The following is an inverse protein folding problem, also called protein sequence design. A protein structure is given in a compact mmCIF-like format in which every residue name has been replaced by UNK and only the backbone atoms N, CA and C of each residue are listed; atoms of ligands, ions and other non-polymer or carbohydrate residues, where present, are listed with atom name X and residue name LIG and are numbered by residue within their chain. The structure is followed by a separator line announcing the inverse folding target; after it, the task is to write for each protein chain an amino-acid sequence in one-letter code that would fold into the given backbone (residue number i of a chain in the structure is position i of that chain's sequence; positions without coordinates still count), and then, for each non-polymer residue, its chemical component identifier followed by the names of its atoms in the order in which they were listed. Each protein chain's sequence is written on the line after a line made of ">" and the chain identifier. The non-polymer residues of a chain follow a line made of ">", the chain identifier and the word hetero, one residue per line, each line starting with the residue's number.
data_IF_326434249228
#
_entry.id   IF_326434249228
#
_cell.length_a   1.000
_cell.length_b   1.000
_cell.length_c   1.000
_cell.angle_alpha   90.00
_cell.angle_beta   90.00
_cell.angle_gamma   90.00
#
_symmetry.space_group_name_H-M   'P 1'
#
loop_
_entity.id
_entity.type
_entity.pdbx_description
1 polymer ?
#
# COMPACT_ATOMS: atom_id res chain seq x y z
N UNK A 1 -23.51 -18.33 3.88
CA UNK A 1 -23.77 -18.70 1.87
C UNK A 1 -25.05 -17.92 1.60
N UNK A 2 -25.94 -19.08 1.56
CA UNK A 2 -27.37 -18.95 0.40
C UNK A 2 -28.06 -18.09 1.43
N UNK A 3 -28.96 -18.39 2.95
CA UNK A 3 -29.49 -17.54 3.82
C UNK A 3 -29.08 -16.33 4.27
N UNK A 4 -28.01 -16.18 4.27
CA UNK A 4 -27.10 -14.50 4.68
C UNK A 4 -26.66 -13.79 3.59
N UNK A 5 -27.60 -14.16 1.81
CA UNK A 5 -27.62 -13.74 0.44
C UNK A 5 -26.07 -13.56 0.46
N UNK A 6 -25.00 -13.99 0.75
CA UNK A 6 -23.86 -14.57 0.17
C UNK A 6 -23.05 -14.65 -1.06
N UNK A 7 -23.85 -15.25 -1.77
CA UNK A 7 -23.72 -15.66 -3.19
C UNK A 7 -24.16 -15.00 -4.27
N UNK A 8 -23.08 -14.95 -5.09
CA UNK A 8 -23.08 -13.52 -5.90
C UNK A 8 -23.92 -13.81 -6.75
N UNK A 9 -24.82 -12.95 -7.52
CA UNK A 9 -26.01 -13.32 -8.49
C UNK A 9 -27.56 -14.47 -8.09
N UNK A 10 -27.72 -14.21 -6.57
CA UNK A 10 -27.77 -14.94 -5.94
C UNK A 10 -29.24 -14.37 -4.45
N UNK A 11 -30.19 -14.46 -4.99
CA UNK A 11 -31.12 -13.94 -3.53
C UNK A 11 -32.18 -14.28 -2.95
N UNK A 12 -32.44 -16.05 -3.72
CA UNK A 12 -33.67 -16.72 -3.38
C UNK A 12 -32.88 -17.93 -2.84
N UNK A 13 -33.44 -18.59 -1.68
CA UNK A 13 -32.81 -20.21 -2.14
C UNK A 13 -33.29 -21.11 -3.26
N UNK A 14 -34.47 -20.93 -3.55
CA UNK A 14 -34.88 -21.53 -5.33
C UNK A 14 -33.84 -21.03 -6.45
N UNK A 15 -32.77 -20.19 -6.17
CA UNK A 15 -32.13 -20.18 -7.57
C UNK A 15 -31.35 -20.99 -7.57
N UNK A 16 -30.68 -22.05 -6.42
CA UNK A 16 -29.42 -23.09 -6.27
C UNK A 16 -30.20 -23.64 -7.22
N UNK A 17 -31.28 -24.71 -7.58
CA UNK A 17 -31.78 -25.08 -8.48
C UNK A 17 -32.29 -25.08 -9.37
N UNK A 18 -31.65 -25.89 -10.59
CA UNK A 18 -32.48 -25.22 -12.15
C UNK A 18 -33.53 -25.93 -12.66
N UNK A 19 -34.22 -27.14 -11.74
CA UNK A 19 -34.85 -27.91 -12.06
C UNK A 19 -35.76 -28.46 -10.37
N UNK A 20 -36.76 -29.01 -10.54
CA UNK A 20 -37.30 -29.24 -9.04
C UNK A 20 -36.97 -30.83 -8.52
N UNK A 21 -36.01 -31.23 -9.40
CA UNK A 21 -34.66 -32.54 -8.63
C UNK A 21 -34.10 -32.24 -8.28
N UNK A 22 -33.42 -30.98 -8.44
CA UNK A 22 -32.47 -30.69 -7.73
C UNK A 22 -31.13 -30.99 -7.73
N UNK A 23 -31.34 -30.40 -9.70
CA UNK A 23 -29.94 -30.15 -9.87
C UNK A 23 -29.15 -28.77 -10.09
N UNK A 24 -27.96 -28.39 -9.28
CA UNK A 24 -27.59 -27.40 -8.99
C UNK A 24 -27.20 -26.58 -10.21
N UNK A 25 -27.50 -24.92 -10.00
CA UNK A 25 -27.15 -24.10 -11.21
C UNK A 25 -25.74 -23.99 -11.26
N UNK A 26 -25.02 -23.61 -12.60
CA UNK A 26 -23.71 -22.75 -12.98
C UNK A 26 -22.87 -22.23 -12.20
N UNK A 27 -23.25 -21.13 -11.33
CA UNK A 27 -22.61 -20.84 -10.34
C UNK A 27 -22.02 -21.66 -9.12
N UNK A 28 -23.11 -22.46 -8.72
CA UNK A 28 -23.18 -23.63 -7.45
C UNK A 28 -22.10 -24.67 -8.09
N UNK A 29 -22.25 -24.99 -9.15
CA UNK A 29 -21.31 -26.06 -10.07
C UNK A 29 -19.91 -25.53 -9.38
N UNK A 30 -19.30 -24.30 -10.28
CA UNK A 30 -17.91 -23.31 -10.54
C UNK A 30 -17.76 -23.48 -8.79
N UNK A 31 -18.36 -22.73 -7.64
CA UNK A 31 -17.91 -22.73 -6.56
C UNK A 31 -17.80 -23.89 -5.73
N UNK A 32 -18.27 -24.97 -6.00
CA UNK A 32 -17.86 -26.58 -5.28
C UNK A 32 -16.65 -26.79 -6.02
N UNK A 33 -16.52 -26.77 -7.63
CA UNK A 33 -15.24 -26.82 -7.69
C UNK A 33 -14.12 -25.94 -7.29
N UNK A 34 -14.16 -24.77 -7.10
CA UNK A 34 -13.32 -23.97 -6.32
C UNK A 34 -12.75 -24.39 -4.91
N UNK A 35 -14.46 -24.91 -3.86
CA UNK A 35 -14.10 -25.22 -2.74
C UNK A 35 -12.73 -26.45 -2.99
N UNK A 36 -13.28 -27.77 -3.69
CA UNK A 36 -12.64 -28.84 -3.92
C UNK A 36 -10.99 -28.29 -4.57
N UNK A 37 -11.15 -27.33 -5.33
CA UNK A 37 -9.82 -27.08 -5.77
C UNK A 37 -8.65 -26.89 -4.60
N UNK A 38 -9.61 -25.37 -3.68
CA UNK A 38 -8.70 -24.88 -2.79
C UNK A 38 -8.48 -25.64 -1.50
N UNK A 39 -9.63 -26.61 -1.09
CA UNK A 39 -9.02 -28.30 0.31
C UNK A 39 -8.15 -28.79 -0.57
N UNK A 40 -8.25 -29.21 -1.99
CA UNK A 40 -7.37 -30.80 -2.18
C UNK A 40 -5.83 -29.96 -2.32
N UNK A 41 -5.82 -28.63 -3.10
CA UNK A 41 -4.52 -28.07 -3.51
C UNK A 41 -3.45 -26.83 -2.54
N UNK A 42 -4.94 -26.85 -1.34
CA UNK A 42 -4.63 -26.20 -0.04
C UNK A 42 -4.23 -24.37 -0.80
N UNK A 43 -4.62 -24.13 -1.83
CA UNK A 43 -4.49 -22.71 -2.44
C UNK A 43 -5.60 -21.79 -2.83
N UNK A 44 -5.46 -21.00 -3.22
CA UNK A 44 -6.32 -19.45 -3.36
C UNK A 44 -6.89 -20.29 -4.86
N UNK A 45 -8.26 -20.47 -5.48
CA UNK A 45 -8.71 -20.39 -6.83
C UNK A 45 -8.69 -18.91 -7.20
N UNK A 46 -8.25 -17.47 -6.48
CA UNK A 46 -8.48 -16.57 -7.18
C UNK A 46 -7.30 -16.13 -8.28
N UNK A 47 -8.15 -16.16 -9.59
CA UNK A 47 -7.04 -15.43 -10.74
C UNK A 47 -7.05 -16.85 -11.35
N UNK A 48 -7.78 -18.40 -11.40
CA UNK A 48 -8.17 -19.33 -12.02
C UNK A 48 -9.14 -18.59 -13.32
N UNK A 49 -8.89 -18.99 -14.85
CA UNK A 49 -9.22 -18.41 -15.85
C UNK A 49 -11.10 -19.05 -15.61
N UNK A 50 -12.09 -18.42 -16.33
CA UNK A 50 -13.27 -18.61 -16.47
C UNK A 50 -13.54 -20.13 -16.16
N UNK A 51 -14.22 -20.69 -15.68
CA UNK A 51 -14.76 -22.37 -16.77
C UNK A 51 -15.42 -22.39 -17.47
N UNK A 52 -15.33 -23.50 -18.20
CA UNK A 52 -16.63 -23.41 -19.32
C UNK A 52 -18.18 -23.68 -19.03
N UNK A 53 -18.12 -24.20 -17.66
CA UNK A 53 -20.02 -24.32 -17.18
C UNK A 53 -19.92 -22.82 -16.69
N UNK A 54 -19.37 -21.80 -16.58
CA UNK A 54 -19.77 -19.97 -16.20
C UNK A 54 -19.94 -19.77 -18.04
N UNK A 55 -18.93 -19.62 -18.50
CA UNK A 55 -18.98 -19.18 -20.20
C UNK A 55 -20.16 -19.15 -20.43
N UNK A 56 -20.49 -20.77 -20.56
CA UNK A 56 -21.47 -21.29 -21.52
C UNK A 56 -22.79 -21.02 -20.64
N UNK A 57 -23.09 -20.41 -19.33
CA UNK A 57 -23.99 -20.41 -18.35
C UNK A 57 -25.13 -19.62 -19.39
N UNK A 58 -26.41 -20.13 -18.47
CA UNK A 58 -27.60 -19.35 -19.12
C UNK A 58 -27.65 -17.63 -19.03
N UNK A 59 -27.09 -17.06 -18.39
CA UNK A 59 -27.51 -15.92 -17.71
C UNK A 59 -26.14 -14.80 -18.38
N UNK A 60 -26.46 -13.87 -18.92
CA UNK A 60 -24.84 -13.27 -19.40
C UNK A 60 -23.83 -12.55 -17.92
N UNK A 61 -25.05 -12.32 -17.06
CA UNK A 61 -23.79 -12.18 -15.65
C UNK A 61 -22.88 -13.17 -15.12
N UNK A 62 -23.57 -14.15 -15.41
CA UNK A 62 -22.78 -15.02 -14.84
C UNK A 62 -21.28 -15.44 -15.89
N UNK A 63 -21.29 -15.38 -16.91
CA UNK A 63 -20.19 -15.24 -17.60
C UNK A 63 -18.58 -14.19 -17.43
N UNK A 64 -19.27 -13.59 -16.83
CA UNK A 64 -18.16 -12.57 -16.55
C UNK A 64 -17.08 -12.53 -15.46
N UNK A 65 -16.15 -11.80 -15.52
CA UNK A 65 -14.80 -12.15 -14.79
C UNK A 65 -15.02 -11.77 -13.61
N UNK A 66 -15.77 -10.70 -13.51
CA UNK A 66 -16.01 -10.48 -11.78
C UNK A 66 -16.65 -10.97 -11.27
N UNK A 67 -17.57 -11.73 -11.86
CA UNK A 67 -18.78 -12.84 -11.49
C UNK A 67 -17.75 -14.38 -10.85
N UNK A 68 -17.18 -14.53 -11.92
CA UNK A 68 -16.25 -15.70 -12.16
C UNK A 68 -15.68 -14.98 -10.72
N UNK A 69 -14.35 -14.13 -10.61
CA UNK A 69 -13.71 -13.34 -9.37
C UNK A 69 -14.31 -13.86 -7.70
N UNK A 70 -15.44 -13.22 -7.73
CA UNK A 70 -16.72 -13.15 -6.56
C UNK A 70 -17.21 -14.70 -6.06
N UNK A 71 -16.66 -15.67 -6.68
CA UNK A 71 -16.71 -16.99 -6.48
C UNK A 71 -15.75 -17.87 -6.25
N UNK A 72 -14.51 -17.26 -6.96
CA UNK A 72 -13.18 -17.68 -6.11
C UNK A 72 -12.73 -16.97 -4.96
N UNK A 73 -13.00 -16.08 -4.52
CA UNK A 73 -13.00 -15.44 -3.12
C UNK A 73 -14.22 -15.94 -2.56
N UNK A 74 -15.29 -16.11 -2.47
CA UNK A 74 -16.17 -16.91 -1.61
C UNK A 74 -15.70 -18.01 -1.11
N UNK A 75 -15.25 -18.95 -2.28
CA UNK A 75 -14.56 -20.49 -1.99
C UNK A 75 -13.30 -20.30 -1.13
N UNK A 76 -12.63 -19.37 -0.90
CA UNK A 76 -11.14 -19.30 -0.65
C UNK A 76 -11.65 -18.76 0.78
N UNK A 77 -12.19 -17.62 1.07
CA UNK A 77 -13.29 -17.43 2.56
C UNK A 77 -14.10 -18.53 3.17
N UNK A 78 -14.68 -19.23 2.34
CA UNK A 78 -15.44 -19.95 2.77
C UNK A 78 -14.39 -21.45 3.43
N UNK A 79 -13.51 -21.68 2.33
CA UNK A 79 -12.78 -22.71 3.45
C UNK A 79 -11.43 -22.74 4.52
N UNK A 80 -10.97 -21.02 4.54
CA UNK A 80 -9.94 -21.00 5.18
C UNK A 80 -10.79 -20.67 6.89
N UNK A 81 -12.39 -20.17 6.62
CA UNK A 81 -13.44 -20.00 8.11
C UNK A 81 -13.48 -21.31 8.19
N UNK A 82 -13.62 -22.12 7.13
CA UNK A 82 -14.24 -23.81 7.81
C UNK A 82 -13.43 -24.41 8.83
N UNK A 83 -12.88 -24.59 10.36
CA UNK A 83 -12.30 -25.28 10.50
C UNK A 83 -11.80 -27.18 10.72
N UNK A 84 -12.97 -27.49 9.72
CA UNK A 84 -13.03 -28.78 9.36
C UNK A 84 -11.98 -29.07 7.98
N UNK A 85 -12.05 -28.06 7.04
CA UNK A 85 -11.29 -28.01 5.92
C UNK A 85 -9.96 -28.22 6.20
N UNK A 86 -8.99 -28.31 7.30
CA UNK A 86 -7.75 -28.01 7.87
C UNK A 86 -7.19 -27.00 7.38
N UNK A 87 -7.08 -26.00 6.69
CA UNK A 87 -6.98 -24.72 5.84
C UNK A 87 -7.09 -23.84 7.17
N UNK A 88 -6.20 -22.98 7.11
CA UNK A 88 -6.35 -21.78 7.88
C UNK A 88 -5.78 -20.53 7.05
N UNK A 89 -6.77 -19.44 7.18
CA UNK A 89 -6.01 -18.13 6.38
C UNK A 89 -4.37 -17.90 6.92
N UNK A 90 -3.81 -18.16 6.11
CA UNK A 90 -1.95 -18.04 5.92
C UNK A 90 -2.34 -16.53 5.56
N UNK A 91 -1.59 -15.86 6.50
CA UNK A 91 -1.11 -14.03 6.36
C UNK A 91 0.00 -14.45 5.21
N UNK A 92 -0.25 -14.08 4.02
CA UNK A 92 0.31 -14.34 2.54
C UNK A 92 0.14 -15.70 1.75
N UNK A 93 0.06 -15.25 0.82
CA UNK A 93 -0.25 -16.17 -0.25
C UNK A 93 1.83 -16.99 -0.45
N UNK A 94 1.82 -18.17 -0.36
CA UNK A 94 2.93 -19.32 -0.28
C UNK A 94 2.17 -19.93 -1.77
N UNK A 95 2.96 -19.50 -2.68
CA UNK A 95 2.95 -20.86 -3.72
C UNK A 95 4.20 -21.86 -3.81
N UNK A 96 3.58 -22.83 -4.30
CA UNK A 96 4.53 -24.05 -4.50
C UNK A 96 5.19 -24.75 -3.10
N UNK A 97 5.11 -25.97 -3.24
CA UNK A 97 6.05 -26.98 -2.26
C UNK A 97 7.63 -26.71 -2.81
N UNK A 98 8.12 -25.31 -2.82
CA UNK A 98 9.70 -25.19 -3.51
C UNK A 98 9.86 -23.99 -2.23
N UNK A 99 11.43 -24.82 -1.58
CA UNK A 99 11.44 -23.55 -0.59
C UNK A 99 11.83 -22.14 -1.38
N UNK A 100 11.22 -21.13 -1.09
CA UNK A 100 11.82 -19.97 -1.58
C UNK A 100 13.60 -19.47 -1.37
N UNK A 101 14.17 -19.81 -2.34
CA UNK A 101 15.56 -19.93 -2.52
C UNK A 101 16.36 -18.66 -2.65
N UNK A 102 15.39 -17.79 -2.23
CA UNK A 102 16.04 -16.34 -3.36
C UNK A 102 16.57 -15.62 -1.43
N UNK A 103 16.04 -16.41 -0.37
CA UNK A 103 16.63 -15.69 1.04
C UNK A 103 18.07 -15.37 1.39
N UNK A 104 18.54 -16.18 0.63
CA UNK A 104 20.39 -16.09 0.42
C UNK A 104 20.90 -15.09 -0.67
N UNK A 105 19.69 -14.42 -1.30
CA UNK A 105 20.79 -14.02 -3.20
C UNK A 105 20.50 -12.85 -2.89
N UNK A 106 20.68 -11.96 -3.87
CA UNK A 106 20.76 -10.46 -4.24
C UNK A 106 19.33 -10.46 -5.06
N UNK A 107 18.34 -9.48 -4.33
CA UNK A 107 17.05 -9.39 -4.81
C UNK A 107 17.37 -8.10 -5.67
N UNK A 108 17.40 -8.58 -6.82
CA UNK A 108 17.24 -7.35 -7.79
C UNK A 108 15.69 -6.66 -8.13
N UNK A 109 15.06 -5.03 -7.89
CA UNK A 109 14.38 -5.23 -7.82
C UNK A 109 13.35 -4.90 -9.37
N UNK A 110 12.26 -4.29 -9.79
CA UNK A 110 11.90 -4.35 -11.13
C UNK A 110 12.06 -2.99 -11.55
N UNK A 111 12.72 -2.97 -12.84
CA UNK A 111 13.14 -1.66 -13.27
C UNK A 111 12.26 -0.37 -12.92
N UNK A 112 11.00 -0.11 -12.75
CA UNK A 112 10.06 0.48 -12.64
C UNK A 112 10.36 1.32 -10.84
N UNK A 113 10.71 0.09 -10.06
CA UNK A 113 10.93 0.39 -8.41
C UNK A 113 11.90 -0.05 -8.12
N UNK A 114 13.18 0.81 -8.60
CA UNK A 114 14.60 0.07 -7.89
C UNK A 114 15.26 0.26 -7.07
N UNK A 115 14.09 0.78 -5.74
CA UNK A 115 14.50 1.43 -4.87
C UNK A 115 15.73 1.99 -3.86
N UNK A 116 16.16 2.44 -5.50
CA UNK A 116 17.48 3.35 -4.73
C UNK A 116 18.60 2.42 -4.74
N UNK A 117 18.21 1.34 -5.34
CA UNK A 117 19.56 0.11 -5.56
C UNK A 117 19.07 -0.78 -6.80
N UNK A 118 19.45 -0.04 -8.20
CA UNK A 118 18.78 -0.91 -9.42
C UNK A 118 19.56 -2.14 -9.57
N UNK A 119 21.05 -1.92 -9.27
CA UNK A 119 21.79 -3.65 -9.18
C UNK A 119 21.64 -4.41 -8.42
N UNK A 120 20.51 -4.10 -7.00
CA UNK A 120 20.57 -5.01 -5.83
C UNK A 120 20.08 -4.71 -4.86
N UNK A 121 19.61 -5.34 -4.10
CA UNK A 121 19.62 -5.41 -2.38
C UNK A 121 20.13 -6.39 -2.21
N UNK A 122 21.32 -6.46 -1.67
CA UNK A 122 21.41 -7.57 -0.82
C UNK A 122 20.48 -7.94 0.41
N UNK A 123 20.98 -9.29 1.14
CA UNK A 123 20.53 -9.42 2.07
C UNK A 123 21.08 -9.12 3.15
N UNK A 124 20.05 -8.29 3.91
CA UNK A 124 20.37 -7.35 4.53
C UNK A 124 21.46 -7.48 6.03
N UNK A 125 21.01 -8.92 6.69
CA UNK A 125 22.07 -9.40 7.90
C UNK A 125 23.18 -9.33 7.48
N UNK A 126 23.73 -9.19 6.34
CA UNK A 126 25.19 -9.31 6.08
C UNK A 126 25.99 -7.97 6.23
N UNK A 127 25.24 -7.03 6.07
CA UNK A 127 25.29 -5.83 6.92
C UNK A 127 25.62 -5.34 8.51
N UNK A 128 25.66 -4.21 9.29
CA UNK A 128 26.10 -3.99 10.30
C UNK A 128 24.50 -3.19 10.61
N UNK A 129 24.03 -4.00 12.05
CA UNK A 129 22.81 -3.50 12.45
C UNK A 129 22.86 -1.89 12.80
N UNK A 130 21.78 -0.87 12.36
CA UNK A 130 21.49 -0.25 12.50
C UNK A 130 20.68 0.28 13.57
N UNK A 131 19.47 -0.17 13.07
CA UNK A 131 17.82 0.08 13.94
C UNK A 131 17.04 -0.86 13.90
N UNK A 132 16.41 -1.33 14.79
CA UNK A 132 15.33 -1.98 14.85
C UNK A 132 13.78 -1.01 14.72
N UNK A 133 12.71 -1.01 14.35
CA UNK A 133 11.45 -0.20 14.61
C UNK A 133 10.35 -1.51 15.22
N UNK A 134 9.77 -1.49 16.14
CA UNK A 134 8.94 -2.16 15.99
C UNK A 134 7.40 -1.42 16.33
N UNK A 135 6.74 -1.64 15.85
CA UNK A 135 5.45 -0.66 15.03
C UNK A 135 4.37 -1.80 15.91
N UNK A 136 3.25 -0.74 16.39
CA UNK A 136 1.70 -1.55 16.11
C UNK A 136 1.06 -0.24 15.42
N UNK A 137 0.60 -1.14 14.33
CA UNK A 137 -0.22 -1.25 13.28
C UNK A 137 -1.94 -0.91 14.26
N UNK A 138 -2.74 1.00 13.63
CA UNK A 138 -3.36 0.94 13.88
C UNK A 138 -4.84 0.49 13.49
N UNK A 139 -4.99 0.73 11.99
CA UNK A 139 -5.78 0.09 11.15
C UNK A 139 -5.23 0.20 9.55
N UNK A 140 -5.40 -1.16 9.05
CA UNK A 140 -5.15 -1.61 7.78
C UNK A 140 -6.69 -1.75 6.88
N UNK A 141 -6.01 -0.87 5.57
CA UNK A 141 -6.89 -0.67 4.72
C UNK A 141 -6.58 -1.94 3.44
N UNK A 142 -7.74 -2.57 3.10
CA UNK A 142 -7.59 -3.20 1.75
C UNK A 142 -8.18 -2.65 0.91
N UNK A 143 -7.62 -2.14 -0.05
CA UNK A 143 -8.54 -1.11 -1.55
C UNK A 143 -8.13 -2.27 -2.46
N UNK A 144 -8.38 -3.35 -2.11
CA UNK A 144 -8.32 -4.37 -3.57
C UNK A 144 -7.50 -4.12 -4.84
N UNK A 145 -8.09 -4.32 -5.79
CA UNK A 145 -7.41 -4.57 -7.09
C UNK A 145 -7.36 -2.91 -7.75
N UNK A 146 -5.86 -1.94 -7.78
CA UNK A 146 -5.71 -0.59 -7.89
C UNK A 146 -5.54 -0.52 -9.35
N UNK A 147 -4.73 0.63 -10.31
CA UNK A 147 -4.32 0.82 -11.51
C UNK A 147 -2.63 -0.19 -11.02
N UNK A 148 -1.82 0.01 -9.65
CA UNK A 148 -0.53 -0.34 -9.66
C UNK A 148 -0.55 -1.85 -9.40
N UNK A 149 -1.41 -2.40 -8.84
CA UNK A 149 -1.06 -3.67 -7.95
C UNK A 149 -2.75 -3.77 -6.84
N UNK A 150 -2.91 -4.81 -6.18
CA UNK A 150 -3.28 -5.23 -4.84
C UNK A 150 -2.87 -4.49 -3.79
N UNK A 151 -3.32 -3.39 -3.62
CA UNK A 151 -3.24 -2.68 -2.45
C UNK A 151 -3.18 -2.61 -1.38
N UNK A 152 -2.99 -2.87 -0.19
CA UNK A 152 -3.37 -2.33 1.39
C UNK A 152 -2.55 -0.93 1.56
N UNK A 153 -3.03 -0.83 2.53
CA UNK A 153 -2.80 0.45 3.04
C UNK A 153 -2.31 0.01 5.00
N UNK A 154 -1.18 -0.10 5.48
CA UNK A 154 -1.03 0.06 6.52
C UNK A 154 -0.62 1.30 7.84
N UNK A 155 -1.54 1.64 8.28
CA UNK A 155 -1.30 2.65 9.24
C UNK A 155 -0.83 2.34 10.15
N UNK A 156 0.65 3.39 11.04
CA UNK A 156 0.87 3.03 11.97
C UNK A 156 0.84 3.74 13.29
N UNK A 157 0.45 3.51 14.11
CA UNK A 157 -0.23 3.48 15.66
C UNK A 157 1.04 4.63 16.13
N UNK A 158 2.43 3.68 15.92
CA UNK A 158 3.67 4.19 16.79
C UNK A 158 4.22 2.69 17.14
N UNK A 159 5.53 3.30 17.85
CA UNK A 159 6.24 2.12 17.83
C UNK A 159 7.77 2.33 18.85
N UNK A 160 8.75 1.97 18.75
CA UNK A 160 10.01 2.09 19.50
C UNK A 160 11.09 1.68 18.07
N UNK A 161 12.17 2.46 18.42
CA UNK A 161 13.17 2.21 18.03
C UNK A 161 14.28 1.99 19.02
N UNK A 162 15.30 1.31 18.44
CA UNK A 162 16.59 0.77 19.10
C UNK A 162 17.64 0.13 18.27
N UNK A 163 18.27 0.86 18.28
CA UNK A 163 19.91 0.61 17.60
C UNK A 163 21.39 0.99 18.86
N UNK A 164 22.32 0.69 18.50
CA UNK A 164 23.61 1.19 19.10
C UNK A 164 23.46 2.42 19.05
N UNK A 165 23.37 3.33 18.34
CA UNK A 165 23.78 4.44 18.36
C UNK A 165 22.39 5.54 18.28
N UNK A 166 20.99 4.78 18.04
CA UNK A 166 20.12 5.90 18.28
C UNK A 166 18.64 5.11 19.24
N UNK A 167 18.09 5.68 19.43
CA UNK A 167 16.98 5.15 20.27
C UNK A 167 16.03 6.14 20.44
N UNK A 168 14.79 5.70 20.58
CA UNK A 168 13.57 6.38 20.77
C UNK A 168 11.92 6.02 19.96
N UNK A 169 11.33 6.90 19.24
CA UNK A 169 9.74 6.45 19.24
C UNK A 169 9.37 6.36 17.61
N UNK A 170 8.79 5.42 17.17
CA UNK A 170 8.04 5.59 15.77
C UNK A 170 6.45 6.69 15.76
N UNK A 171 6.86 7.92 15.26
CA UNK A 171 5.44 8.83 15.62
C UNK A 171 4.00 8.07 15.22
N UNK A 172 2.98 8.33 15.61
CA UNK A 172 1.70 8.05 14.83
C UNK A 172 1.18 8.50 13.39
N UNK A 173 0.88 7.81 12.64
CA UNK A 173 -0.20 8.40 10.95
C UNK A 173 1.25 7.77 10.02
N UNK A 174 2.60 6.70 10.55
CA UNK A 174 3.20 6.26 9.65
C UNK A 174 2.41 5.40 8.53
N UNK A 175 2.67 5.77 7.23
CA UNK A 175 1.92 5.21 6.15
C UNK A 175 3.03 3.71 5.39
N UNK A 176 2.77 2.73 5.19
CA UNK A 176 2.84 1.50 4.43
C UNK A 176 1.89 0.87 3.29
N UNK A 177 2.36 1.89 2.03
CA UNK A 177 1.71 1.11 0.76
C UNK A 177 2.34 -0.25 0.56
N UNK A 178 1.74 -0.83 0.40
CA UNK A 178 1.74 -2.33 -0.01
C UNK A 178 1.23 -2.34 -1.51
N UNK A 179 1.72 -3.26 -2.47
CA UNK A 179 1.34 -3.62 -3.96
C UNK A 179 1.88 -5.01 -3.51
N UNK A 180 0.39 -5.59 -4.06
CA UNK A 180 0.62 -7.19 -4.12
C UNK A 180 0.39 -7.81 -5.24
N UNK A 181 1.29 -8.43 -6.09
CA UNK A 181 0.99 -9.55 -7.86
C UNK A 181 0.78 -10.54 -7.17
N UNK A 182 -0.09 -11.39 -8.27
CA UNK A 182 0.06 -12.48 -8.30
C UNK A 182 0.47 -13.92 -8.57
N UNK A 183 2.02 -13.02 -8.44
CA UNK A 183 3.43 -14.17 -8.53
C UNK A 183 3.78 -14.18 -7.26
N UNK A 184 3.15 -13.66 -6.17
CA UNK A 184 4.22 -12.98 -4.88
C UNK A 184 5.07 -11.91 -4.63
N UNK A 185 5.35 -11.46 -6.10
CA UNK A 185 6.22 -10.35 -5.86
C UNK A 185 5.14 -9.00 -5.38
N UNK A 186 6.14 -8.04 -4.67
CA UNK A 186 5.30 -6.85 -4.11
C UNK A 186 6.43 -5.55 -4.42
N UNK A 187 5.63 -4.59 -4.00
CA UNK A 187 6.47 -3.01 -3.94
C UNK A 187 5.75 -2.37 -2.95
N UNK A 188 6.20 -2.01 -1.77
CA UNK A 188 6.46 -1.37 -0.74
C UNK A 188 7.09 0.06 -0.85
N UNK A 189 5.81 1.50 -0.70
CA UNK A 189 6.59 2.41 0.42
C UNK A 189 6.37 2.76 1.48
N UNK A 190 7.16 3.22 2.57
CA UNK A 190 6.60 3.57 3.93
C UNK A 190 7.20 4.61 3.99
N UNK A 191 6.38 5.23 5.07
CA UNK A 191 6.82 6.86 5.06
C UNK A 191 6.42 6.95 7.07
N UNK A 192 7.59 7.10 7.53
CA UNK A 192 7.90 6.96 9.07
C UNK A 192 8.66 8.68 9.54
N UNK A 193 7.89 9.20 10.35
CA UNK A 193 9.14 10.21 11.44
C UNK A 193 9.20 9.53 12.89
N UNK A 194 10.52 9.49 12.90
CA UNK A 194 10.63 8.76 14.39
C UNK A 194 11.26 9.88 15.17
N UNK A 195 10.91 9.94 16.29
CA UNK A 195 11.64 10.98 17.21
C UNK A 195 12.75 10.21 18.58
N UNK A 196 14.00 10.62 17.78
CA UNK A 196 14.81 10.24 18.89
C UNK A 196 14.78 10.58 20.58
N UNK A 197 15.76 9.48 21.68
CA UNK A 197 15.46 10.52 23.22
C UNK A 197 15.64 11.81 23.51
N UNK A 198 16.93 12.11 22.44
CA UNK A 198 17.16 13.78 22.74
C UNK A 198 16.25 14.50 21.92
N UNK A 199 14.80 13.90 21.86
CA UNK A 199 13.90 14.73 21.49
C UNK A 199 13.81 15.31 19.57
N UNK A 200 15.13 14.64 18.92
CA UNK A 200 15.06 15.38 17.64
C UNK A 200 14.31 14.25 16.98
N UNK A 201 13.47 14.81 15.69
CA UNK A 201 12.76 14.05 14.50
C UNK A 201 13.39 13.73 13.24
N UNK A 202 13.37 12.61 12.60
CA UNK A 202 14.09 12.66 11.72
C UNK A 202 13.23 11.81 10.68
N UNK A 203 13.30 12.39 9.86
CA UNK A 203 12.55 11.48 8.19
C UNK A 203 12.84 10.29 8.34
N UNK A 204 11.72 9.39 7.91
CA UNK A 204 11.91 8.54 7.14
C UNK A 204 11.50 7.77 6.17
N UNK A 205 11.91 7.87 4.87
CA UNK A 205 11.20 7.13 3.58
C UNK A 205 11.75 5.82 2.96
N UNK A 206 11.11 5.27 2.66
CA UNK A 206 11.49 3.72 2.23
C UNK A 206 10.84 3.02 1.39
N UNK A 207 11.84 2.91 0.06
CA UNK A 207 11.63 1.61 -0.43
C UNK A 207 11.96 0.74 -0.48
N UNK A 208 10.49 -0.58 -0.77
CA UNK A 208 10.92 -1.75 -0.98
C UNK A 208 10.51 -2.84 -1.88
N UNK A 209 10.82 -4.29 -2.01
CA UNK A 209 10.62 -5.18 -3.24
C UNK A 209 10.62 -6.41 -2.30
N UNK A 210 10.05 -7.33 -3.21
CA UNK A 210 9.74 -8.57 -2.94
C UNK A 210 9.24 -9.49 -3.87
N UNK A 211 10.32 -10.59 -4.00
CA UNK A 211 9.98 -11.81 -5.54
C UNK A 211 9.05 -12.60 -4.86
N UNK A 212 8.90 -12.93 -3.63
CA UNK A 212 8.32 -13.59 -2.31
C UNK A 212 7.85 -12.85 -1.46
N UNK A 213 6.59 -13.23 -0.51
CA UNK A 213 5.92 -12.53 0.12
C UNK A 213 6.84 -12.26 1.73
N UNK A 214 7.26 -13.55 1.73
CA UNK A 214 8.28 -14.48 3.10
C UNK A 214 9.65 -13.28 3.15
N UNK A 215 9.95 -12.36 1.77
CA UNK A 215 11.63 -11.47 1.52
C UNK A 215 11.00 -10.57 1.39
N UNK A 216 10.33 -9.51 2.01
CA UNK A 216 10.73 -7.90 1.89
C UNK A 216 11.29 -7.34 2.38
N UNK A 217 12.35 -7.18 1.34
CA UNK A 217 13.42 -6.61 1.49
C UNK A 217 13.23 -4.59 1.10
N UNK A 218 13.93 -3.59 2.15
CA UNK A 218 13.87 -2.23 2.00
C UNK A 218 15.25 -1.21 2.09
N UNK A 219 14.66 -0.67 1.62
CA UNK A 219 15.75 0.67 1.44
C UNK A 219 15.64 1.82 1.98
N UNK A 220 16.08 2.10 3.17
CA UNK A 220 15.47 3.07 3.57
C UNK A 220 16.36 4.54 3.29
N UNK A 221 15.36 5.85 3.50
CA UNK A 221 16.37 6.93 2.78
C UNK A 221 16.17 7.76 4.09
N UNK A 222 16.98 8.41 5.61
CA UNK A 222 16.68 9.02 5.90
C UNK A 222 16.80 10.68 5.74
N UNK A 223 16.42 11.21 6.61
CA UNK A 223 16.64 12.77 6.74
C UNK A 223 16.80 12.99 8.54
N UNK A 224 17.80 13.89 8.54
CA UNK A 224 17.71 13.73 10.21
C UNK A 224 18.66 14.99 10.40
N UNK A 225 18.51 16.23 11.12
CA UNK A 225 19.30 17.77 11.18
C UNK A 225 20.33 17.18 10.97
N UNK A 226 21.19 18.36 10.10
CA UNK A 226 22.83 18.61 10.06
C UNK A 226 23.29 18.81 11.32
N UNK A 227 22.58 19.32 11.83
CA UNK A 227 23.12 20.00 13.49
C UNK A 227 23.16 19.13 14.45
N UNK A 228 22.29 17.53 14.05
CA UNK A 228 22.06 16.92 15.12
C UNK A 228 22.99 15.55 14.96
N UNK A 229 22.90 14.80 16.32
CA UNK A 229 24.26 14.00 16.52
C UNK A 229 23.92 12.75 16.14
N UNK A 230 22.22 12.67 14.82
CA UNK A 230 21.71 11.81 14.10
C UNK A 230 22.28 11.99 12.39
N UNK A 231 23.05 12.88 12.71
CA UNK A 231 22.54 13.51 10.96
C UNK A 231 23.19 11.95 10.34
N UNK A 232 24.56 11.33 10.15
CA UNK A 232 25.16 10.13 9.91
C UNK A 232 24.17 9.45 9.35
N UNK A 233 22.74 9.68 9.57
CA UNK A 233 21.97 8.41 9.09
C UNK A 233 21.80 9.33 7.52
N UNK A 234 22.22 10.30 7.56
CA UNK A 234 21.69 11.04 5.97
C UNK A 234 22.81 10.39 4.97
N UNK A 235 23.89 9.84 5.18
CA UNK A 235 24.67 9.53 3.93
C UNK A 235 25.04 7.85 4.21
N UNK A 236 24.84 6.92 5.22
CA UNK A 236 24.47 5.74 5.29
C UNK A 236 24.39 4.92 3.79
N UNK A 237 24.66 3.85 3.47
CA UNK A 237 23.78 3.13 2.18
C UNK A 237 22.97 1.86 3.37
N UNK A 238 22.00 1.63 3.48
CA UNK A 238 21.19 1.08 3.94
C UNK A 238 20.14 0.35 3.37
N UNK A 239 20.21 -1.14 3.80
CA UNK A 239 19.02 -2.28 3.70
C UNK A 239 18.54 -2.72 4.78
N UNK A 240 17.17 -3.56 4.14
CA UNK A 240 16.17 -3.84 6.03
C UNK A 240 15.64 -5.24 5.44
N UNK A 241 15.08 -5.48 6.41
CA UNK A 241 13.52 -6.55 6.23
C UNK A 241 12.39 -5.91 6.98
N UNK A 242 11.28 -6.23 6.34
CA UNK A 242 9.79 -5.61 6.73
C UNK A 242 9.35 -7.41 7.35
N UNK A 243 8.84 -7.01 8.56
CA UNK A 243 7.77 -8.17 9.16
C UNK A 243 6.73 -7.55 9.22
N UNK A 244 5.52 -8.37 8.64
CA UNK A 244 4.82 -8.23 9.33
C UNK A 244 3.84 -9.23 10.04
N UNK A 245 3.36 -9.15 11.32
CA UNK A 245 2.35 -10.19 12.63
C UNK A 245 0.83 -9.21 12.04
N UNK A 246 0.16 -9.84 10.98
CA UNK A 246 -0.81 -8.93 10.90
C UNK A 246 -1.81 -9.81 12.26
N UNK A 247 -1.81 -10.95 12.81
CA UNK A 247 -2.59 -11.09 13.74
C UNK A 247 -2.32 -10.39 15.33
N UNK A 248 -0.90 -10.38 15.55
CA UNK A 248 -0.69 -9.45 16.03
C UNK A 248 -0.81 -8.09 16.05
N UNK A 249 -1.56 -7.70 15.14
CA UNK A 249 -1.37 -6.12 14.57
C UNK A 249 0.00 -5.45 14.82
N UNK A 250 1.10 -6.03 14.14
CA UNK A 250 2.61 -5.21 14.48
C UNK A 250 3.16 -5.33 12.94
N UNK A 251 3.91 -4.58 12.82
CA UNK A 251 5.09 -3.98 12.03
C UNK A 251 6.46 -3.92 12.51
N UNK A 252 7.43 -4.85 12.17
CA UNK A 252 8.80 -4.67 12.46
C UNK A 252 9.86 -4.66 11.02
N UNK A 253 10.86 -3.45 11.22
CA UNK A 253 11.79 -3.06 10.55
C UNK A 253 13.06 -3.42 10.88
N UNK A 254 13.81 -4.23 9.95
CA UNK A 254 15.28 -4.32 10.68
C UNK A 254 16.47 -3.88 10.10
N UNK A 255 16.95 -2.55 10.06
CA UNK A 255 17.61 -1.25 8.93
C UNK A 255 19.32 -2.04 9.24
N UNK A 256 20.30 -2.39 8.48
CA UNK A 256 21.55 -2.84 8.46
C UNK A 256 22.50 -1.82 7.39
N UNK A 257 23.58 -0.89 7.84
CA UNK A 257 24.56 -0.51 7.21
C UNK A 257 25.13 -1.30 6.25
N UNK A 258 24.64 -1.64 5.16
CA UNK A 258 25.42 -2.52 4.18
C UNK A 258 26.47 -1.79 3.35
N UNK A 259 27.11 -0.76 3.28
CA UNK A 259 27.93 -0.02 2.37
C UNK A 259 29.40 -1.12 2.34
N UNK A 260 29.53 -1.99 3.50
CA UNK A 260 30.83 -3.23 3.31
C UNK A 260 30.22 -4.43 2.60
N UNK A 261 28.95 -4.68 2.53
CA UNK A 261 28.51 -5.97 1.67
C UNK A 261 29.09 -5.91 0.43
N UNK A 262 29.50 -6.55 -0.02
CA UNK A 262 30.16 -7.25 -1.60
C UNK A 262 28.48 -7.28 -2.33
N UNK A 263 28.50 -6.50 -3.27
CA UNK A 263 27.39 -6.11 -4.33
C UNK A 263 28.45 -6.76 -5.86
N UNK A 264 27.88 -8.27 -6.36
CA UNK A 264 28.59 -9.03 -7.26
C UNK A 264 27.45 -9.78 -7.89
N UNK A 265 25.97 -9.26 -7.98
CA UNK A 265 25.04 -9.87 -8.66
C UNK A 265 24.96 -10.62 -10.25
N UNK A 266 24.63 -11.80 -10.13
CA UNK A 266 25.14 -12.66 -11.16
C UNK A 266 23.91 -13.84 -11.34
N UNK A 267 23.61 -14.48 -12.53
CA UNK A 267 22.25 -15.68 -12.66
C UNK A 267 22.36 -16.54 -11.49
N UNK A 268 23.22 -16.89 -10.76
CA UNK A 268 23.05 -17.96 -9.71
C UNK A 268 22.72 -17.54 -8.55
N UNK A 269 23.21 -15.97 -7.91
CA UNK A 269 23.56 -15.10 -6.63
C UNK A 269 22.63 -14.28 -6.31
N UNK A 270 21.40 -14.09 -7.41
CA UNK A 270 20.39 -13.49 -7.45
C UNK A 270 19.06 -13.38 -7.52
N UNK A 271 18.27 -13.17 -7.57
CA UNK A 271 16.49 -13.09 -8.33
C UNK A 271 15.88 -11.71 -8.33
N UNK A 272 15.08 -12.06 -9.43
CA UNK A 272 14.50 -10.92 -9.92
C UNK A 272 13.26 -10.43 -9.70
N UNK A 273 13.04 -9.15 -9.21
CA UNK A 273 11.59 -9.00 -9.07
C UNK A 273 10.79 -8.95 -10.32
N UNK A 274 9.96 -9.56 -10.87
CA UNK A 274 9.03 -10.00 -11.98
C UNK A 274 7.99 -9.15 -11.59
N UNK A 275 7.36 -8.08 -12.33
CA UNK A 275 6.04 -7.38 -11.69
C UNK A 275 5.48 -7.57 -13.24
N UNK A 276 4.21 -8.69 -13.06
CA UNK A 276 3.21 -8.80 -14.15
C UNK A 276 2.89 -7.68 -15.21
N UNK A 277 2.48 -7.98 -16.19
CA UNK A 277 2.00 -7.01 -17.03
C UNK A 277 0.64 -6.56 -17.03
N UNK A 278 -0.10 -5.13 -17.35
CA UNK A 278 -1.28 -4.70 -16.95
C UNK A 278 -1.29 -4.23 -16.19
N UNK A 279 -0.32 -3.64 -15.30
CA UNK A 279 -0.47 -2.74 -14.27
C UNK A 279 0.59 -1.48 -14.58
N UNK A 280 0.13 -0.59 -14.19
CA UNK A 280 0.97 1.19 -14.41
C UNK A 280 1.95 0.73 -13.42
N UNK A 281 3.03 1.72 -13.35
CA UNK A 281 3.99 2.17 -12.60
C UNK A 281 3.75 3.28 -11.79
N UNK A 282 3.83 2.37 -10.45
CA UNK A 282 3.85 3.26 -9.39
C UNK A 282 5.31 4.39 -9.00
N UNK A 283 4.91 5.87 -9.05
CA UNK A 283 5.68 6.73 -8.65
C UNK A 283 6.19 6.87 -7.57
N UNK A 284 7.80 7.08 -7.34
CA UNK A 284 8.27 7.43 -5.97
C UNK A 284 8.65 9.20 -6.07
N UNK A 285 8.27 10.17 -7.20
CA UNK A 285 8.21 11.16 -7.36
C UNK A 285 6.76 11.51 -7.23
N UNK A 286 6.14 12.84 -6.77
CA UNK A 286 4.92 13.14 -7.00
C UNK A 286 4.62 14.26 -8.04
N UNK A 287 3.46 13.39 -8.71
CA UNK A 287 3.18 14.71 -10.13
C UNK A 287 3.12 16.57 -9.77
N UNK A 288 4.24 16.78 -10.49
CA UNK A 288 3.77 18.09 -10.61
C UNK A 288 3.32 18.87 -11.96
N UNK A 289 1.93 19.72 -11.62
CA UNK A 289 1.61 20.53 -12.58
C UNK A 289 1.81 21.35 -13.71
N UNK A 290 2.19 20.51 -14.97
CA UNK A 290 2.63 21.77 -16.25
C UNK A 290 1.92 23.05 -15.81
N UNK A 291 2.47 23.90 -17.01
CA UNK A 291 1.89 25.31 -17.00
C UNK A 291 0.82 25.85 -17.46
N UNK A 292 0.77 25.06 -18.23
CA UNK A 292 -0.45 25.06 -18.73
C UNK A 292 -1.94 24.92 -18.49
N UNK A 293 -1.72 23.73 -17.53
CA UNK A 293 -2.83 23.17 -16.44
C UNK A 293 -3.33 24.36 -16.20
N UNK A 294 -4.78 24.61 -15.68
CA UNK A 294 -5.75 25.64 -14.84
C UNK A 294 -6.87 24.61 -14.25
N UNK A 295 -7.23 25.57 -12.93
CA UNK A 295 -8.44 25.56 -12.64
C UNK A 295 -9.93 25.04 -13.05
N UNK A 296 -9.96 23.81 -13.39
CA UNK A 296 -11.37 23.53 -13.84
C UNK A 296 -12.68 23.30 -12.84
N UNK A 297 -13.13 22.22 -12.94
CA UNK A 297 -14.54 22.36 -12.46
C UNK A 297 -14.32 22.00 -11.02
N UNK A 298 -14.68 21.97 -9.87
CA UNK A 298 -15.15 21.87 -8.33
C UNK A 298 -15.13 20.07 -8.53
N UNK A 299 -14.24 20.16 -7.61
CA UNK A 299 -14.40 18.40 -7.43
C UNK A 299 -14.43 17.93 -5.98
N UNK A 300 -13.96 18.58 -4.90
CA UNK A 300 -14.13 18.28 -3.20
C UNK A 300 -13.65 19.60 -2.76
N UNK A 301 -14.44 20.05 -1.24
CA UNK A 301 -13.59 20.92 -0.52
C UNK A 301 -13.16 19.41 0.50
N UNK A 302 -12.42 19.80 1.62
CA UNK A 302 -11.57 19.16 2.65
C UNK A 302 -11.36 20.55 3.53
N UNK A 303 -11.43 19.69 5.11
CA UNK A 303 -11.05 20.78 6.23
C UNK A 303 -10.14 19.41 6.71
N UNK A 304 -8.87 19.68 6.70
CA UNK A 304 -7.74 18.51 7.60
C UNK A 304 -7.19 19.05 9.02
N UNK A 305 -7.36 18.17 9.49
CA UNK A 305 -7.44 18.65 10.94
C UNK A 305 -6.02 18.15 11.24
N UNK A 306 -5.21 18.56 11.90
CA UNK A 306 -3.22 19.01 11.67
C UNK A 306 -2.99 18.71 13.51
N UNK A 307 -1.99 17.96 13.49
CA UNK A 307 -1.34 18.10 15.33
C UNK A 307 -0.42 19.32 15.17
N UNK A 308 0.39 19.67 16.31
CA UNK A 308 1.47 20.25 16.13
C UNK A 308 2.77 20.03 15.28
N UNK A 309 3.16 20.73 14.45
CA UNK A 309 4.25 20.74 13.13
C UNK A 309 6.04 19.40 14.48
N UNK A 310 6.32 18.88 13.32
CA UNK A 310 7.38 18.06 14.42
C UNK A 310 8.17 18.54 13.25
N UNK A 311 9.04 19.24 13.72
CA UNK A 311 10.44 19.64 12.94
C UNK A 311 11.64 19.10 12.74
N UNK A 312 12.19 18.69 11.85
CA UNK A 312 13.27 17.66 11.42
C UNK A 312 14.17 18.60 11.15
N UNK A 313 14.10 20.02 10.13
CA UNK A 313 15.37 20.69 10.39
C UNK A 313 15.76 20.49 8.81
N UNK A 314 17.23 21.38 8.73
CA UNK A 314 18.08 21.74 7.88
C UNK A 314 18.58 20.00 7.53
N UNK A 315 18.49 19.44 6.84
CA UNK A 315 19.23 17.98 6.26
C UNK A 315 20.47 18.19 5.62
N UNK A 316 21.04 19.13 4.93
CA UNK A 316 21.83 19.54 4.00
C UNK A 316 21.33 19.00 2.64
N UNK A 317 19.91 18.56 2.38
CA UNK A 317 19.59 18.31 0.64
C UNK A 317 18.00 18.93 1.45
N UNK A 318 17.20 19.07 2.40
CA UNK A 318 16.31 19.76 2.60
C UNK A 318 16.18 20.47 3.78
N UNK A 319 15.36 21.31 4.03
CA UNK A 319 14.47 21.80 5.17
C UNK A 319 13.37 21.77 5.86
N UNK A 320 12.84 20.58 6.65
CA UNK A 320 11.92 19.68 6.51
C UNK A 320 11.09 19.91 7.58
N UNK A 321 9.80 20.10 8.02
CA UNK A 321 8.48 20.17 8.74
C UNK A 321 7.76 19.19 8.36
N UNK A 322 7.17 18.43 9.32
CA UNK A 322 6.19 17.14 8.86
C UNK A 322 5.01 17.71 9.93
N UNK A 323 3.81 17.92 9.32
CA UNK A 323 2.92 18.11 10.41
C UNK A 323 1.52 16.96 10.12
N UNK A 324 1.62 16.09 11.16
CA UNK A 324 0.57 14.72 11.18
C UNK A 324 -1.05 15.33 10.77
N UNK A 325 -1.47 14.60 10.46
CA UNK A 325 -2.89 14.41 10.11
C UNK A 325 -3.70 13.46 10.97
N UNK A 326 -4.67 14.66 11.58
CA UNK A 326 -5.32 13.46 12.46
C UNK A 326 -6.64 13.74 12.12
N UNK A 327 -7.50 14.29 11.08
CA UNK A 327 -8.63 13.37 10.58
C UNK A 327 -9.16 14.55 9.51
N UNK A 328 -10.57 14.87 9.09
CA UNK A 328 -10.46 15.89 8.85
C UNK A 328 -12.26 15.73 7.71
N UNK A 329 -13.01 16.28 7.10
CA UNK A 329 -14.39 16.28 6.42
C UNK A 329 -14.07 16.40 4.74
N UNK A 330 -14.23 15.68 3.76
CA UNK A 330 -14.87 15.67 2.34
C UNK A 330 -15.69 16.39 2.47
N UNK A 331 -16.37 16.67 1.33
CA UNK A 331 -17.68 17.27 1.08
C UNK A 331 -17.11 17.70 -0.91
N UNK A 332 -18.58 17.48 -1.32
CA UNK A 332 -18.45 17.90 -2.99
C UNK A 332 -19.12 17.18 -3.67
N UNK A 333 -18.66 16.26 -4.32
CA UNK A 333 -18.67 15.15 -5.63
C UNK A 333 -18.15 13.77 -4.64
N UNK A 334 -17.67 14.21 -3.93
CA UNK A 334 -16.77 12.62 -2.80
C UNK A 334 -17.50 13.13 -1.61
N UNK A 335 -18.44 12.72 -0.71
CA UNK A 335 -18.93 12.81 0.70
C UNK A 335 -18.05 12.17 1.62
N UNK A 336 -17.60 12.25 2.67
CA UNK A 336 -16.36 11.33 3.32
C UNK A 336 -15.48 11.77 4.41
N UNK A 337 -14.63 11.34 5.64
CA UNK A 337 -13.86 11.94 5.97
C UNK A 337 -12.44 12.00 5.78
N UNK A 338 -11.24 12.81 5.81
CA UNK A 338 -9.71 12.47 6.22
C UNK A 338 -9.85 11.50 7.15
N UNK A 339 -8.86 10.53 6.97
CA UNK A 339 -8.20 9.39 8.38
C UNK A 339 -7.24 9.88 9.36
N UNK A 340 -7.08 9.77 10.33
CA UNK A 340 -6.08 9.83 11.65
C UNK A 340 -4.97 9.54 10.54
N UNK A 341 -4.65 9.59 9.44
CA UNK A 341 -3.52 9.00 8.77
C UNK A 341 -2.34 9.71 7.97
N UNK A 342 -1.19 9.39 7.89
CA UNK A 342 -0.13 10.46 7.26
C UNK A 342 0.15 11.75 7.52
N UNK A 343 0.98 12.81 6.90
CA UNK A 343 1.31 13.65 7.19
C UNK A 343 1.46 14.82 5.73
N UNK A 344 1.56 15.86 6.45
CA UNK A 344 2.20 17.04 5.30
C UNK A 344 3.33 16.79 5.44
N UNK A 345 4.28 16.59 4.48
CA UNK A 345 6.17 16.35 4.49
C UNK A 345 6.65 17.75 3.96
N UNK A 346 6.37 19.01 4.36
CA UNK A 346 7.13 20.29 3.81
C UNK A 346 8.57 20.00 3.35
N UNK A 347 9.52 20.64 2.89
CA UNK A 347 10.22 21.00 2.36
C UNK A 347 10.26 22.87 2.32
N UNK A 348 11.03 23.39 3.59
CA UNK A 348 10.71 24.83 3.65
C UNK A 348 12.19 25.46 2.75
N UNK A 349 13.02 24.74 1.92
CA UNK A 349 13.53 25.17 1.13
C UNK A 349 13.59 25.84 0.19
N UNK A 350 14.17 26.73 -0.79
CA UNK A 350 13.62 27.73 -1.58
C UNK A 350 13.91 27.14 -2.86
N UNK A 351 12.81 27.10 -3.78
CA UNK A 351 11.67 27.24 -3.18
C UNK A 351 10.66 26.32 -2.62
N UNK A 352 9.73 26.44 -1.89
CA UNK A 352 9.24 25.73 -0.42
C UNK A 352 8.08 24.48 -1.29
N UNK A 353 8.44 23.56 -1.03
CA UNK A 353 7.52 22.82 -1.48
C UNK A 353 6.58 22.07 -0.24
N UNK A 354 4.82 21.53 -0.95
CA UNK A 354 4.32 20.11 -0.04
C UNK A 354 4.61 18.73 -0.73
N UNK A 355 4.15 17.95 -0.17
CA UNK A 355 3.97 16.62 -0.25
C UNK A 355 3.27 15.75 1.14
N UNK A 356 2.10 16.18 0.77
CA UNK A 356 0.76 16.02 1.56
C UNK A 356 0.36 14.38 1.35
N UNK A 357 0.52 13.52 2.06
CA UNK A 357 0.19 12.03 2.31
C UNK A 357 -0.80 11.20 3.04
N UNK A 358 -1.84 10.83 2.56
CA UNK A 358 -3.23 10.73 3.81
C UNK A 358 -4.05 9.64 2.45
N UNK A 359 -5.31 9.32 3.41
CA UNK A 359 -6.63 8.72 3.24
C UNK A 359 -7.57 9.63 3.43
N UNK A 360 -8.69 9.34 2.75
CA UNK A 360 -9.78 9.60 2.95
C UNK A 360 -10.83 8.20 2.53
N UNK A 361 -11.86 8.38 3.67
CA UNK A 361 -13.01 7.12 3.44
C UNK A 361 -14.29 7.76 2.84
N UNK A 362 -14.73 7.45 2.15
CA UNK A 362 -15.98 8.02 1.33
C UNK A 362 -16.88 7.66 2.66
N UNK A 363 -18.00 7.98 2.46
CA UNK A 363 -19.85 7.93 3.23
C UNK A 363 -19.91 6.24 2.93
N UNK A 364 -19.94 5.62 1.37
CA UNK A 364 -19.80 4.25 1.79
C UNK A 364 -18.60 3.70 2.13
N UNK A 365 -17.71 3.66 2.50
CA UNK A 365 -16.54 3.08 3.28
C UNK A 365 -15.32 2.78 2.72
N UNK A 366 -15.02 3.01 0.92
CA UNK A 366 -13.98 3.25 0.01
C UNK A 366 -13.18 3.91 0.54
N UNK A 367 -11.86 3.79 0.31
CA UNK A 367 -10.62 4.48 0.62
C UNK A 367 -9.94 5.12 -0.34
N UNK A 368 -9.33 6.50 -0.70
CA UNK A 368 -8.83 6.78 -1.71
C UNK A 368 -6.85 7.21 -1.35
N UNK A 369 -6.76 6.67 -1.24
CA UNK A 369 -4.83 7.45 -1.28
C UNK A 369 -4.99 8.80 -2.01
N UNK A 370 -4.55 9.71 -1.08
CA UNK A 370 -4.56 11.12 -1.80
C UNK A 370 -2.58 12.11 -1.28
N UNK A 371 -2.27 11.89 -2.23
CA UNK A 371 -1.11 12.36 -2.45
C UNK A 371 -1.17 13.69 -3.33
N UNK A 372 -0.87 15.12 -2.19
CA UNK A 372 -1.44 16.64 -2.68
C UNK A 372 0.21 16.64 -2.54
N UNK A 373 0.55 17.33 -3.77
CA UNK A 373 2.20 17.59 -3.73
C UNK A 373 2.16 19.27 -4.79
N UNK A 374 3.59 19.36 -4.20
CA UNK A 374 3.68 20.59 -5.48
C UNK A 374 4.28 21.92 -4.60
N UNK A 375 4.73 23.08 -5.76
CA UNK A 375 5.13 24.48 -4.58
C UNK A 375 3.87 25.13 -4.50
N UNK A 376 4.21 25.72 -3.52
CA UNK A 376 2.83 26.87 -2.93
C UNK A 376 2.25 27.69 -4.15
N UNK A 377 1.02 27.16 -4.28
CA UNK A 377 0.35 27.89 -5.53
C UNK A 377 -0.01 27.19 -6.56
N UNK A 378 0.74 26.18 -7.08
CA UNK A 378 0.65 25.05 -8.06
C UNK A 378 0.59 23.80 -7.65
N UNK A 379 -0.15 23.16 -6.54
CA UNK A 379 -0.55 22.07 -6.05
C UNK A 379 -1.21 21.01 -7.20
N UNK A 380 -0.97 19.34 -7.12
CA UNK A 380 -1.47 19.42 -7.92
C UNK A 380 -1.76 17.14 -7.38
N UNK A 381 -2.56 17.03 -7.09
CA UNK A 381 -3.16 15.81 -6.08
C UNK A 381 -3.37 14.46 -7.45
N UNK A 382 -3.09 13.73 -6.74
CA UNK A 382 -2.91 12.47 -7.48
C UNK A 382 -4.21 11.62 -6.50
N UNK A 383 -4.41 10.72 -6.66
CA UNK A 383 -5.31 9.92 -6.36
C UNK A 383 -5.27 8.63 -6.67
N UNK A 384 -5.62 7.40 -5.71
CA UNK A 384 -5.46 6.06 -6.03
C UNK A 384 -6.78 5.21 -5.44
N UNK A 385 -7.19 5.07 -6.30
CA UNK A 385 -9.15 4.39 -5.78
C UNK A 385 -8.87 3.12 -6.94
N UNK A 386 -10.08 2.04 -5.82
CA UNK A 386 -10.13 0.62 -6.70
C UNK A 386 -10.59 0.67 -8.07
N UNK A 387 -10.37 -0.17 -8.73
CA UNK A 387 -10.75 -0.03 -10.14
C UNK A 387 -12.11 -0.25 -10.35
N UNK A 388 -12.84 -0.98 -9.54
CA UNK A 388 -13.96 -1.64 -9.96
C UNK A 388 -14.93 -0.58 -8.87
N UNK A 389 -14.48 0.35 -8.64
CA UNK A 389 -15.43 1.81 -7.51
C UNK A 389 -15.79 2.37 -8.40
N UNK A 390 -16.63 3.18 -8.18
CA UNK A 390 -17.91 4.25 -8.15
C UNK A 390 -16.67 5.43 -8.19
N UNK A 391 -15.37 5.69 -7.77
CA UNK A 391 -14.50 6.48 -7.92
C UNK A 391 -13.36 6.19 -8.24
N UNK A 392 -13.42 5.16 -9.23
CA UNK A 392 -12.18 4.53 -10.22
C UNK A 392 -11.42 5.86 -11.32
N UNK A 393 -12.63 6.65 -11.36
CA UNK A 393 -12.22 7.60 -12.53
C UNK A 393 -10.91 8.54 -11.78
N UNK A 394 -11.32 9.04 -11.10
CA UNK A 394 -9.88 9.33 -9.58
C UNK A 394 -8.30 9.14 -10.42
N UNK A 395 -8.24 7.64 -10.67
CA UNK A 395 -7.00 6.74 -11.11
C UNK A 395 -6.42 7.84 -12.53
N UNK A 396 -7.24 8.53 -13.20
CA UNK A 396 -6.70 8.87 -14.57
C UNK A 396 -6.71 10.25 -15.06
N UNK A 397 -7.78 10.73 -14.03
CA UNK A 397 -7.57 12.39 -14.28
C UNK A 397 -6.63 13.08 -13.54
N UNK A 398 -6.65 14.32 -14.22
CA UNK A 398 -5.81 15.16 -13.51
C UNK A 398 -6.07 16.32 -13.13
N UNK A 399 -5.75 17.04 -11.67
CA UNK A 399 -6.15 17.35 -11.12
C UNK A 399 -4.89 18.91 -10.09
N UNK A 400 -5.57 19.91 -9.46
CA UNK A 400 -5.24 21.18 -8.96
C UNK A 400 -6.14 21.29 -7.29
N UNK A 401 -4.95 21.47 -6.78
CA UNK A 401 -5.67 22.00 -5.64
C UNK A 401 -5.35 23.28 -5.37
N UNK A 402 -6.00 24.22 -4.47
CA UNK A 402 -6.23 25.39 -3.79
C UNK A 402 -4.94 25.39 -2.83
N UNK A 403 -3.96 26.48 -2.55
CA UNK A 403 -3.46 26.62 -1.28
C UNK A 403 -3.81 26.13 -0.05
N UNK A 404 -3.25 26.06 0.68
CA UNK A 404 -3.53 25.45 2.48
C UNK A 404 -4.12 26.87 2.45
N UNK A 405 -5.79 27.17 2.50
CA UNK A 405 -6.45 27.85 3.45
C UNK A 405 -6.80 27.93 5.50
N UNK A 406 -6.84 28.62 6.01
CA UNK A 406 -7.62 28.39 7.55
C UNK A 406 -8.20 27.52 7.54
N UNK A 407 -8.66 26.19 7.96
CA UNK A 407 -9.46 25.23 8.61
C UNK A 407 -9.90 25.17 9.93
N UNK A 408 -10.98 24.76 10.61
CA UNK A 408 -11.31 24.63 11.75
C UNK A 408 -10.13 23.06 12.48
N UNK A 409 -9.37 23.45 13.45
CA UNK A 409 -8.59 22.70 13.81
C UNK A 409 -7.02 22.04 12.66
N UNK A 410 -7.21 22.74 11.67
CA UNK A 410 -5.98 22.60 10.83
C UNK A 410 -6.10 23.94 9.21
N UNK A 411 -6.06 23.09 8.09
CA UNK A 411 -6.33 23.51 6.81
C UNK A 411 -7.59 23.70 6.19
N UNK A 412 -8.10 24.53 5.12
CA UNK A 412 -9.17 23.92 4.18
C UNK A 412 -8.42 24.02 2.91
N UNK A 413 -9.03 23.14 2.04
CA UNK A 413 -8.76 22.88 0.80
C UNK A 413 -9.58 22.37 -0.20
N UNK A 414 -9.66 23.14 -1.52
CA UNK A 414 -10.25 22.99 -2.85
C UNK A 414 -9.46 22.25 -3.86
N UNK A 415 -10.53 21.16 -4.08
CA UNK A 415 -9.33 20.22 -5.27
C UNK A 415 -10.90 20.37 -6.47
N UNK A 416 -9.77 20.61 -7.82
CA UNK A 416 -10.70 20.57 -8.80
C UNK A 416 -10.02 20.00 -10.49
N UNK A 417 -11.05 19.28 -10.91
CA UNK A 417 -10.20 18.64 -11.95
C UNK A 417 -9.85 19.90 -12.80
N UNK A 418 -8.74 19.40 -13.53
CA UNK A 418 -7.51 20.49 -13.81
C UNK A 418 -7.78 20.17 -15.92
N UNK A 419 -7.64 21.27 -16.47
CA UNK A 419 -8.22 21.73 -18.03
C UNK A 419 -6.47 21.95 -18.28
N UNK A 420 -6.82 21.64 -19.45
CA UNK A 420 -4.85 22.01 -20.16
C UNK A 420 -5.40 23.04 -21.14
#
# INVERSE_FOLDING_TARGET
>A
MIYNKEMPGMTDQGEVFKDVIGHPTEPVIALNAYLHFAVMYGVSPVGLPVPGILKNAGKPEYREENFNRALQELAWKTVIDYPQSGLKAQAGVTQGEGEYTGMEKILIPHKSWQCGMADGIPVPEQGKPVLVADMKLDQTYNMGRTPYGDRVVYVVKGGTITGEKIKGSVMFGGLDFQLSFSNGAMEVEEIFVLQADDGKYIYLRIAGAAADPSDVRIVPEFEASSASSHSWLNTGKFAGRRELDLKAGTMKISIFDVSKVAMKPDEVNSIRVSKPSGFQDQSWDYRRASMDEKQGELLIKENVTLSPGQMVGETGRSNRNIIPITGGTVSGKIEGKVLAAGADYQNLSNPATIDARYLWQTSDGEVIIVRNAGGFGKLAPTFEARVDSKYAYLNNGLYLSSPPGMGSGGVSLTFYESVK
#
